data_IF_450699316868
#
_entry.id   IF_450699316868
#
_cell.length_a   1.000
_cell.length_b   1.000
_cell.length_c   1.000
_cell.angle_alpha   90.00
_cell.angle_beta   90.00
_cell.angle_gamma   90.00
#
_symmetry.space_group_name_H-M   'P 1'
#
loop_
_entity.id
_entity.type
_entity.pdbx_description
1 polymer ?
#
# COMPACT_ATOMS: atom_id res chain seq x y z
N UNK A 1 -8.17 -11.63 6.29
CA UNK A 1 -9.03 -10.41 7.06
C UNK A 1 -8.05 -10.54 7.96
N UNK A 2 -7.29 -9.35 8.89
CA UNK A 2 -6.29 -8.88 10.04
C UNK A 2 -7.34 -7.89 10.75
N UNK A 3 -7.09 -7.73 12.43
CA UNK A 3 -7.19 -6.75 13.15
C UNK A 3 -6.51 -5.43 13.00
N UNK A 4 -5.85 -5.20 12.17
CA UNK A 4 -4.93 -4.04 12.27
C UNK A 4 -4.67 -3.84 10.71
N UNK A 5 -4.21 -2.68 10.40
CA UNK A 5 -4.26 -2.15 9.16
C UNK A 5 -2.92 -2.34 9.11
N UNK A 6 -1.61 -1.94 10.05
CA UNK A 6 -0.41 -2.39 9.95
C UNK A 6 0.19 -3.71 9.25
N UNK A 7 -0.94 -4.78 9.75
CA UNK A 7 -0.56 -6.02 9.46
C UNK A 7 -1.19 -6.29 7.43
N UNK A 8 -1.71 -5.80 7.04
CA UNK A 8 -2.16 -5.42 6.00
C UNK A 8 -0.79 -5.12 5.00
N UNK A 9 -0.54 -3.47 5.48
CA UNK A 9 0.53 -2.68 4.86
C UNK A 9 1.96 -3.31 4.96
N UNK A 10 2.22 -3.81 6.33
CA UNK A 10 3.45 -4.48 6.68
C UNK A 10 3.91 -5.77 5.92
N UNK A 11 3.38 -6.64 6.44
CA UNK A 11 3.48 -7.93 6.86
C UNK A 11 2.82 -8.77 4.92
N UNK A 12 1.79 -8.15 4.64
CA UNK A 12 0.95 -8.80 3.47
C UNK A 12 1.53 -8.03 2.50
N UNK A 13 1.68 -6.64 2.45
CA UNK A 13 2.20 -6.05 1.43
C UNK A 13 3.51 -5.47 1.13
N UNK A 14 4.12 -4.92 1.78
CA UNK A 14 5.50 -4.49 2.13
C UNK A 14 6.66 -5.52 1.95
N UNK A 15 6.51 -6.36 2.99
CA UNK A 15 7.01 -7.83 3.03
C UNK A 15 7.39 -8.72 2.13
N UNK A 16 6.05 -8.69 1.51
CA UNK A 16 5.35 -10.04 -0.01
C UNK A 16 6.24 -9.12 -0.94
N UNK A 17 6.43 -7.47 -1.27
CA UNK A 17 7.30 -7.35 -2.54
C UNK A 17 8.44 -7.19 -2.56
N UNK A 18 9.45 -7.54 -0.88
CA UNK A 18 10.24 -7.50 -1.06
C UNK A 18 10.66 -8.91 -1.03
N UNK A 19 9.73 -10.03 -0.95
CA UNK A 19 10.28 -10.88 -0.85
C UNK A 19 10.22 -11.61 -2.43
N UNK A 20 9.45 -10.86 -2.93
CA UNK A 20 9.41 -11.50 -4.40
C UNK A 20 10.08 -10.55 -5.28
N UNK A 21 11.21 -9.29 -5.01
CA UNK A 21 12.43 -8.84 -5.43
C UNK A 21 13.64 -9.45 -5.29
N UNK A 22 13.36 -9.80 -4.24
CA UNK A 22 14.38 -11.00 -3.62
C UNK A 22 14.75 -12.39 -4.72
N UNK A 23 13.02 -12.86 -4.48
CA UNK A 23 13.07 -13.78 -5.18
C UNK A 23 13.33 -13.62 -6.76
N UNK A 24 13.06 -12.78 -7.52
CA UNK A 24 13.47 -12.56 -8.58
C UNK A 24 15.04 -12.03 -9.11
N UNK A 25 15.90 -12.07 -7.67
CA UNK A 25 17.39 -11.38 -8.26
C UNK A 25 16.97 -9.58 -8.58
N UNK A 26 16.15 -9.08 -8.31
CA UNK A 26 15.99 -7.71 -8.75
C UNK A 26 16.32 -7.22 -7.51
N UNK A 27 16.74 -7.37 -6.10
CA UNK A 27 17.00 -6.56 -5.10
C UNK A 27 18.23 -7.51 -4.61
N UNK A 28 19.15 -7.08 -4.00
CA UNK A 28 20.58 -7.72 -3.10
C UNK A 28 20.26 -7.43 -2.17
N UNK A 29 21.36 -8.09 -0.97
CA UNK A 29 21.48 -7.83 0.54
C UNK A 29 21.70 -6.26 0.82
N UNK A 30 22.28 -5.46 -0.21
CA UNK A 30 22.46 -4.57 0.38
C UNK A 30 20.61 -3.52 0.01
N UNK A 31 19.94 -3.76 -1.03
CA UNK A 31 18.47 -3.74 -0.94
C UNK A 31 17.98 -3.76 0.11
N UNK A 32 18.09 -5.30 0.33
CA UNK A 32 17.29 -5.48 1.63
C UNK A 32 17.84 -5.33 2.92
N UNK A 33 18.90 -4.79 3.26
CA UNK A 33 19.66 -4.21 4.13
C UNK A 33 18.73 -2.54 4.39
N UNK A 34 18.49 -2.18 3.09
CA UNK A 34 17.92 -0.77 3.31
C UNK A 34 16.29 -1.20 3.76
N UNK A 35 15.84 -1.66 3.01
CA UNK A 35 14.71 -2.33 3.29
C UNK A 35 14.32 -2.53 4.90
N UNK A 36 14.99 -3.11 5.92
CA UNK A 36 14.98 -3.11 7.01
C UNK A 36 14.76 -2.06 8.19
N UNK A 37 16.03 -1.12 7.27
CA UNK A 37 15.88 0.12 8.09
C UNK A 37 14.41 0.55 8.35
N UNK A 38 14.10 1.00 6.78
CA UNK A 38 12.60 1.48 6.31
C UNK A 38 11.60 0.61 7.15
N UNK A 39 11.54 -0.65 7.13
CA UNK A 39 10.50 -1.20 7.58
C UNK A 39 10.51 -0.86 9.13
N UNK A 40 11.68 -0.95 9.97
CA UNK A 40 11.24 -0.60 11.15
C UNK A 40 10.89 0.70 11.65
N UNK A 41 11.29 1.91 10.86
CA UNK A 41 10.56 3.33 10.84
C UNK A 41 9.37 3.22 10.70
N UNK A 42 8.70 2.28 9.69
CA UNK A 42 7.46 1.96 9.20
C UNK A 42 6.71 1.43 10.04
N UNK A 43 6.83 0.60 11.38
CA UNK A 43 6.45 -0.16 12.11
C UNK A 43 5.87 0.45 13.67
N UNK A 44 7.04 1.50 13.47
CA UNK A 44 7.12 2.30 14.63
C UNK A 44 6.26 3.64 14.78
N UNK A 45 6.12 4.24 13.34
CA UNK A 45 5.01 5.09 12.74
C UNK A 45 3.62 4.92 13.05
N UNK A 46 3.36 3.53 12.13
CA UNK A 46 2.06 3.05 12.19
C UNK A 46 2.06 2.36 13.79
N UNK A 47 2.43 1.53 14.63
CA UNK A 47 2.36 1.70 15.78
C UNK A 47 1.82 3.02 16.99
N UNK A 48 2.12 3.95 15.52
CA UNK A 48 1.74 4.92 16.66
C UNK A 48 0.55 6.02 16.32
N UNK A 49 -0.28 5.37 15.09
CA UNK A 49 -1.38 5.24 13.60
C UNK A 49 -2.42 4.61 14.48
N UNK A 50 -3.64 5.69 14.14
CA UNK A 50 -5.06 5.13 14.47
C UNK A 50 -5.67 5.05 13.13
N UNK A 51 -6.01 3.76 12.26
CA UNK A 51 -6.32 3.66 11.22
C UNK A 51 -8.03 3.41 11.09
N UNK A 52 -8.72 3.97 10.96
CA UNK A 52 -10.30 3.35 10.90
C UNK A 52 -10.08 3.02 8.77
N UNK A 53 -10.69 0.94 9.39
CA UNK A 53 -10.51 0.80 7.88
C UNK A 53 -11.41 1.27 7.38
N UNK A 54 -11.62 1.44 5.54
CA UNK A 54 -12.43 2.15 4.19
C UNK A 54 -12.38 1.02 3.61
N UNK A 55 -13.26 0.94 2.53
CA UNK A 55 -13.26 0.57 1.42
C UNK A 55 -12.26 0.87 0.42
N UNK A 56 -11.14 0.75 -0.04
CA UNK A 56 -10.14 1.38 -0.74
C UNK A 56 -10.11 1.56 -2.16
N UNK A 57 -9.80 2.07 -3.10
CA UNK A 57 -9.67 1.15 -4.60
C UNK A 57 -8.59 0.58 -4.59
N UNK A 58 -7.00 0.85 -4.07
CA UNK A 58 -6.09 0.49 -3.99
C UNK A 58 -5.14 0.31 -5.22
N UNK A 59 -5.31 0.93 -6.26
CA UNK A 59 -4.53 1.40 -7.22
C UNK A 59 -5.50 2.80 -7.85
N UNK A 60 -5.70 4.21 -6.69
CA UNK A 60 -5.85 5.43 -7.09
C UNK A 60 -4.84 6.37 -7.92
N UNK A 61 -4.33 6.31 -9.41
CA UNK A 61 -3.54 7.36 -9.64
C UNK A 61 -3.93 7.77 -11.07
N UNK A 62 -3.42 8.73 -11.23
CA UNK A 62 -4.16 9.31 -12.52
C UNK A 62 -4.23 8.71 -14.04
N UNK A 63 -3.94 7.60 -13.73
CA UNK A 63 -4.44 6.53 -15.04
C UNK A 63 -5.50 6.17 -15.00
N UNK A 64 -6.10 5.68 -13.74
CA UNK A 64 -7.16 4.93 -12.90
C UNK A 64 -8.62 5.40 -12.83
N UNK A 65 -8.43 7.40 -13.30
CA UNK A 65 -9.68 7.87 -12.90
C UNK A 65 -9.83 8.91 -14.31
N UNK A 66 -11.23 9.18 -14.56
CA UNK A 66 -11.27 10.03 -15.66
C UNK A 66 -12.66 10.83 -15.01
N UNK A 67 -13.05 12.32 -16.04
CA UNK A 67 -14.28 12.62 -15.98
C UNK A 67 -15.27 12.51 -17.13
N UNK A 68 -16.64 12.29 -16.69
CA UNK A 68 -17.52 11.51 -17.55
C UNK A 68 -18.19 13.23 -18.63
N UNK A 69 -19.01 12.92 -19.59
CA UNK A 69 -19.28 13.98 -20.11
C UNK A 69 -20.20 15.32 -19.05
N UNK A 70 -20.52 15.01 -18.51
CA UNK A 70 -20.78 16.02 -17.38
C UNK A 70 -20.31 16.77 -16.20
N UNK A 71 -18.99 16.19 -16.18
CA UNK A 71 -17.70 16.41 -15.04
C UNK A 71 -17.77 15.70 -13.99
N UNK A 72 -18.82 14.62 -13.73
CA UNK A 72 -18.25 13.96 -12.58
C UNK A 72 -17.83 13.01 -12.94
N UNK A 73 -16.87 12.37 -11.50
CA UNK A 73 -15.59 11.19 -11.74
C UNK A 73 -15.95 10.10 -11.88
N UNK A 74 -15.29 9.34 -12.86
CA UNK A 74 -15.53 7.54 -12.45
C UNK A 74 -13.97 7.00 -12.50
N UNK A 75 -14.27 5.83 -11.42
CA UNK A 75 -12.90 5.76 -11.49
C UNK A 75 -13.22 3.82 -11.91
N UNK A 76 -12.25 3.69 -11.97
CA UNK A 76 -11.80 1.84 -12.83
C UNK A 76 -10.24 1.39 -12.45
N UNK A 77 -10.27 -0.06 -12.58
CA UNK A 77 -9.45 -0.55 -12.77
C UNK A 77 -8.77 -0.95 -10.81
N UNK A 78 -9.79 -1.07 -10.24
CA UNK A 78 -9.61 -1.31 -8.39
C UNK A 78 -8.40 -2.61 -8.46
N UNK A 79 -8.02 -2.31 -7.20
CA UNK A 79 -7.49 -2.68 -6.90
C UNK A 79 -8.41 -3.58 -5.39
N UNK A 80 -8.77 -3.68 -4.88
CA UNK A 80 -10.21 -3.28 -4.07
C UNK A 80 -9.71 -3.60 -2.70
N UNK A 81 -9.55 -3.49 -1.13
CA UNK A 81 -9.22 -3.41 0.09
C UNK A 81 -9.75 -3.18 1.26
N UNK A 82 -10.17 -3.59 2.31
CA UNK A 82 -10.12 -3.01 3.59
C UNK A 82 -9.11 -2.21 4.27
N UNK A 83 -8.99 -0.90 4.59
CA UNK A 83 -7.56 -0.32 4.80
C UNK A 83 -7.24 0.74 5.30
N UNK A 84 -6.39 1.64 5.03
CA UNK A 84 -6.19 3.29 5.77
C UNK A 84 -6.60 4.01 4.32
N UNK A 85 -7.23 5.13 4.81
CA UNK A 85 -7.84 5.69 3.55
C UNK A 85 -6.24 6.58 3.07
N UNK A 86 -5.38 6.75 3.73
CA UNK A 86 -4.36 7.66 3.34
C UNK A 86 -3.61 6.81 2.07
N UNK A 87 -3.83 5.36 2.30
CA UNK A 87 -3.55 4.48 1.49
C UNK A 87 -3.52 5.06 -0.46
N UNK A 88 -4.88 5.16 -0.80
CA UNK A 88 -5.48 5.58 -1.62
C UNK A 88 -4.68 7.33 -2.14
N UNK A 89 -4.85 8.13 -1.34
CA UNK A 89 -3.98 9.74 -1.30
C UNK A 89 -2.92 9.31 -1.41
N UNK A 90 -1.59 8.77 -1.14
CA UNK A 90 -0.91 8.80 -1.42
C UNK A 90 0.00 8.48 -2.68
N UNK A 91 -0.85 7.83 -3.83
CA UNK A 91 -0.26 7.40 -4.99
C UNK A 91 0.38 8.63 -5.36
#
# INVERSE_FOLDING_TARGET
WTDTWKEVFIDRRMDHLRDELMRKGLWNEEDNNVYEQVRTVMVNELDNHESKSSLLHGDLWGGNYMFLTDGSPALFDPAPLYGDREFDLGI
#
